data_IF_946170891585
#
_entry.id   IF_946170891585
#
_cell.length_a   1.000
_cell.length_b   1.000
_cell.length_c   1.000
_cell.angle_alpha   90.00
_cell.angle_beta   90.00
_cell.angle_gamma   90.00
#
_symmetry.space_group_name_H-M   'P 1'
#
loop_
_entity.id
_entity.type
_entity.pdbx_description
1 polymer ?
#
# COMPACT_ATOMS: atom_id res chain seq x y z
N UNK A 1 -11.83 4.81 -11.95
CA UNK A 1 -10.47 5.11 -11.51
C UNK A 1 -9.26 4.30 -12.32
N UNK A 2 -8.60 5.14 -11.97
CA UNK A 2 -6.44 4.27 -12.59
C UNK A 2 -6.27 3.74 -11.13
N UNK A 3 -5.19 3.14 -11.87
CA UNK A 3 -4.79 2.60 -10.72
C UNK A 3 -3.62 3.21 -9.52
N UNK A 4 -3.23 4.41 -10.15
CA UNK A 4 -2.51 5.07 -8.74
C UNK A 4 -4.06 5.30 -7.96
N UNK A 5 -5.25 6.52 -8.23
CA UNK A 5 -5.73 6.42 -7.61
C UNK A 5 -6.57 5.42 -6.62
N UNK A 6 -6.84 4.52 -7.38
CA UNK A 6 -7.23 2.95 -6.88
C UNK A 6 -5.83 2.82 -5.16
N UNK A 7 -4.55 2.95 -5.90
CA UNK A 7 -3.82 2.87 -4.86
C UNK A 7 -3.45 3.72 -3.68
N UNK A 8 -4.41 5.04 -4.12
CA UNK A 8 -4.08 5.83 -2.64
C UNK A 8 -5.46 5.77 -2.02
N UNK A 9 -6.51 5.22 -2.24
CA UNK A 9 -7.86 4.87 -1.76
C UNK A 9 -7.36 4.02 -0.98
N UNK A 10 -6.73 2.93 -1.30
CA UNK A 10 -6.45 1.62 -0.67
C UNK A 10 -5.89 2.06 0.72
N UNK A 11 -4.82 3.29 0.36
CA UNK A 11 -3.75 3.63 1.48
C UNK A 11 -5.00 4.71 2.66
N UNK A 12 -5.77 5.53 2.04
CA UNK A 12 -6.29 6.65 3.04
C UNK A 12 -7.26 5.93 3.72
N UNK A 13 -8.13 4.63 2.99
CA UNK A 13 -9.62 3.84 3.63
C UNK A 13 -8.64 3.04 4.92
N UNK A 14 -7.59 2.33 4.24
CA UNK A 14 -6.98 1.56 5.54
C UNK A 14 -6.24 2.09 6.52
N UNK A 15 -5.61 3.19 6.43
CA UNK A 15 -4.98 3.51 7.07
C UNK A 15 -4.92 5.20 8.31
N UNK A 16 -6.88 5.72 7.41
CA UNK A 16 -7.50 6.73 8.38
C UNK A 16 -6.71 7.69 7.70
N UNK A 17 -5.67 7.69 7.02
CA UNK A 17 -5.12 9.19 6.73
C UNK A 17 -5.63 9.80 5.32
N UNK A 18 -5.06 11.54 5.57
CA UNK A 18 -5.46 12.32 4.09
C UNK A 18 -4.47 11.48 2.82
N UNK A 19 -4.85 12.27 1.71
CA UNK A 19 -4.06 12.06 0.17
C UNK A 19 -2.84 12.74 0.52
N UNK A 20 -2.75 13.96 1.11
CA UNK A 20 -1.82 14.99 1.57
C UNK A 20 -0.75 14.22 2.46
N UNK A 21 -0.93 13.05 3.27
CA UNK A 21 -0.19 12.15 3.81
C UNK A 21 0.75 11.33 3.15
N UNK A 22 -0.12 10.64 1.75
CA UNK A 22 0.58 9.95 1.31
C UNK A 22 1.88 10.01 0.60
N UNK A 23 3.05 11.54 0.23
CA UNK A 23 3.99 11.58 0.06
C UNK A 23 4.76 11.13 0.96
N UNK A 24 6.04 10.30 0.95
CA UNK A 24 7.03 10.23 1.97
C UNK A 24 6.53 9.35 3.09
N UNK A 25 5.26 8.62 3.18
CA UNK A 25 4.55 7.93 4.07
C UNK A 25 5.32 6.70 4.45
N UNK A 26 5.81 6.43 5.38
CA UNK A 26 6.49 5.31 5.92
C UNK A 26 5.98 4.28 7.06
N UNK A 27 6.29 2.84 7.02
CA UNK A 27 5.61 2.21 7.90
C UNK A 27 5.90 2.59 9.30
N UNK A 28 4.64 2.66 10.03
CA UNK A 28 4.85 3.22 11.48
C UNK A 28 4.88 4.80 11.69
N UNK A 29 5.00 5.74 10.40
CA UNK A 29 4.81 7.26 10.26
C UNK A 29 3.61 7.60 10.80
N UNK A 30 1.97 6.87 10.35
CA UNK A 30 1.10 7.01 11.23
C UNK A 30 0.53 5.95 12.05
N UNK A 31 -0.45 6.20 13.21
CA UNK A 31 -0.70 5.02 13.98
C UNK A 31 -1.41 3.88 13.20
N UNK A 32 -2.05 4.24 12.60
CA UNK A 32 -2.81 3.18 11.55
C UNK A 32 -1.80 2.14 10.75
N UNK A 33 -1.04 2.91 11.01
CA UNK A 33 0.32 2.25 9.99
C UNK A 33 1.30 1.38 10.76
N UNK A 34 0.92 -0.23 11.32
CA UNK A 34 1.49 -0.12 12.29
C UNK A 34 1.12 -2.24 12.22
N UNK A 35 1.93 -3.26 12.56
CA UNK A 35 2.00 -5.03 12.06
C UNK A 35 0.24 -4.65 11.69
N UNK A 36 -1.03 -4.35 12.29
CA UNK A 36 -1.91 -4.86 12.63
C UNK A 36 -2.62 -4.08 10.90
N UNK A 37 -2.62 -2.94 10.82
CA UNK A 37 -2.75 -1.98 10.05
C UNK A 37 -1.83 -2.69 8.19
N UNK A 38 -0.84 -3.09 8.10
CA UNK A 38 0.22 -3.63 7.32
C UNK A 38 -0.59 -4.88 6.84
N UNK A 39 -0.94 -5.41 7.45
CA UNK A 39 -1.33 -6.70 6.84
C UNK A 39 -3.08 -6.95 6.28
N UNK A 40 -3.68 -5.58 7.15
CA UNK A 40 -4.63 -5.05 6.12
C UNK A 40 -4.34 -4.55 5.16
N UNK A 41 -3.47 -3.78 5.17
CA UNK A 41 -3.28 -2.56 3.65
C UNK A 41 -2.94 -3.53 2.86
N UNK A 42 -1.75 -4.76 3.24
CA UNK A 42 -1.51 -5.75 2.37
C UNK A 42 -2.77 -6.31 1.39
N UNK A 43 -3.60 -6.77 2.55
CA UNK A 43 -4.88 -7.75 1.91
C UNK A 43 -5.66 -6.91 1.06
N UNK A 44 -5.80 -5.71 1.45
CA UNK A 44 -6.63 -4.48 0.68
C UNK A 44 -6.17 -4.57 -0.70
N UNK A 45 -5.22 -4.25 -0.73
CA UNK A 45 -3.99 -4.04 -1.96
C UNK A 45 -3.83 -5.45 -2.83
N UNK A 46 -4.22 -6.24 -2.38
CA UNK A 46 -3.92 -7.62 -3.11
C UNK A 46 -5.27 -7.90 -3.81
N UNK A 47 -6.61 -7.69 -3.17
CA UNK A 47 -8.06 -7.72 -3.41
C UNK A 47 -8.27 -6.52 -4.78
N UNK A 48 -8.13 -5.22 -4.35
CA UNK A 48 -7.91 -4.44 -5.51
C UNK A 48 -7.15 -4.35 -6.35
N UNK A 49 -6.51 -5.24 -6.77
CA UNK A 49 -5.37 -5.72 -8.19
C UNK A 49 -5.70 -6.57 -8.37
N UNK A 50 -6.21 -7.53 -7.56
CA UNK A 50 -6.40 -8.74 -7.96
C UNK A 50 -4.62 -9.63 -8.01
N UNK A 51 -3.81 -9.24 -7.24
CA UNK A 51 -2.44 -10.32 -7.33
C UNK A 51 -2.52 -10.86 -5.82
N UNK A 52 -2.01 -11.72 -6.02
CA UNK A 52 -1.10 -12.65 -4.85
C UNK A 52 0.45 -11.75 -4.51
N UNK A 53 1.18 -11.02 -3.40
CA UNK A 53 2.09 -10.59 -3.22
C UNK A 53 3.10 -11.97 -2.39
N UNK A 54 3.92 -12.03 -2.79
CA UNK A 54 5.51 -12.82 -1.92
C UNK A 54 5.42 -12.50 -0.87
N UNK A 55 5.44 -13.09 0.62
CA UNK A 55 6.49 -13.01 1.81
C UNK A 55 7.07 -11.70 2.11
N UNK A 56 8.63 -12.49 0.84
CA UNK A 56 9.78 -11.01 0.77
C UNK A 56 9.07 -9.48 0.79
N UNK A 57 7.91 -9.73 -0.43
CA UNK A 57 7.69 -8.16 -1.06
C UNK A 57 6.72 -7.65 -0.03
N UNK A 58 5.80 -8.45 0.96
CA UNK A 58 5.25 -8.03 2.04
C UNK A 58 6.65 -7.27 3.02
N UNK A 59 7.13 -8.05 3.43
CA UNK A 59 8.01 -7.40 4.62
C UNK A 59 8.93 -5.93 3.79
N UNK A 60 9.07 -6.22 2.49
CA UNK A 60 10.19 -5.25 1.94
C UNK A 60 9.05 -4.17 1.49
N UNK A 61 7.90 -3.93 2.01
CA UNK A 61 6.81 -3.00 1.57
C UNK A 61 6.73 -1.62 2.84
N UNK A 62 7.93 -0.69 3.20
CA UNK A 62 8.30 -0.04 3.91
C UNK A 62 7.84 1.34 3.89
N UNK A 63 7.55 1.99 2.58
CA UNK A 63 6.87 3.19 2.39
C UNK A 63 6.29 3.31 1.07
N UNK A 64 5.19 4.16 1.09
CA UNK A 64 3.98 4.62 -0.11
C UNK A 64 5.16 4.26 -1.01
N UNK A 65 6.17 4.85 -1.80
CA UNK A 65 7.53 4.99 -2.46
C UNK A 65 7.31 3.33 -3.16
N UNK A 66 7.75 2.93 -2.14
CA UNK A 66 8.43 1.18 -2.28
C UNK A 66 6.99 0.64 -2.76
N UNK A 67 6.08 0.77 -1.86
CA UNK A 67 4.97 0.08 -2.72
C UNK A 67 4.48 -0.19 -3.91
N UNK A 68 5.13 1.30 -4.86
CA UNK A 68 4.73 1.58 -5.95
C UNK A 68 5.63 0.75 -6.59
N UNK A 69 6.82 0.36 -6.61
CA UNK A 69 7.74 -0.24 -7.05
C UNK A 69 7.31 -1.46 -6.94
N UNK A 70 6.94 -2.42 -5.26
CA UNK A 70 6.95 -3.28 -5.69
C UNK A 70 5.77 -3.95 -6.28
N UNK A 71 5.08 -3.28 -6.38
CA UNK A 71 3.49 -3.54 -7.32
C UNK A 71 3.64 -3.62 -8.77
N UNK A 72 4.51 -2.51 -9.03
CA UNK A 72 4.98 -2.94 -10.64
C UNK A 72 5.87 -4.15 -10.88
N UNK A 73 6.06 -5.21 -10.26
CA UNK A 73 6.60 -6.35 -10.39
C UNK A 73 5.25 -7.51 -10.76
N UNK A 74 4.34 -6.88 -10.06
CA UNK A 74 2.64 -7.42 -10.29
C UNK A 74 2.08 -7.01 -11.40
N UNK A 75 2.69 -6.48 -12.70
CA UNK A 75 2.43 -5.49 -13.59
C UNK A 75 1.31 -5.02 -13.33
N UNK A 76 1.37 -4.25 -12.66
CA UNK A 76 0.39 -2.83 -12.15
C UNK A 76 1.07 -1.54 -11.93
N UNK A 77 0.69 -1.21 -13.15
CA UNK A 77 1.23 0.04 -13.79
C UNK A 77 -0.01 1.28 -13.23
N UNK A 78 1.01 2.64 -12.84
CA UNK A 78 0.88 4.08 -12.03
C UNK A 78 1.22 4.89 -13.26
#
# INVERSE_FOLDING_TARGET
>A
MNNLETYNKVFVDTLGINEDQLAGLEYLAVAGWDSLGHMSLIANLEDAFDIMMDTDDIIDFSSYEKGNEILAKYDVEF
#
